data_IF_670036098746
#
_entry.id   IF_670036098746
#
_cell.length_a   1.000
_cell.length_b   1.000
_cell.length_c   1.000
_cell.angle_alpha   90.00
_cell.angle_beta   90.00
_cell.angle_gamma   90.00
#
_symmetry.space_group_name_H-M   'P 1'
#
loop_
_entity.id
_entity.type
_entity.pdbx_description
1 polymer ?
#
# COMPACT_ATOMS: atom_id res chain seq x y z
N UNK A 1 12.75 -10.31 0.83
CA UNK A 1 12.31 -8.59 0.97
C UNK A 1 11.23 -8.93 -0.18
N UNK A 2 9.98 -8.50 -0.03
CA UNK A 2 9.02 -8.60 -1.01
C UNK A 2 9.64 -7.25 -2.19
N UNK A 3 10.40 -8.26 -3.31
CA UNK A 3 11.11 -7.20 -4.10
C UNK A 3 9.81 -7.41 -5.30
N UNK A 4 10.26 -5.96 -5.66
CA UNK A 4 9.28 -5.50 -6.91
C UNK A 4 9.71 -6.46 -7.82
N UNK A 5 9.21 -6.39 -8.84
CA UNK A 5 9.55 -6.79 -10.28
C UNK A 5 10.86 -5.64 -11.19
N UNK A 6 11.42 -6.52 -11.45
CA UNK A 6 12.39 -5.47 -12.22
C UNK A 6 11.95 -4.47 -13.27
N UNK A 7 10.65 -3.80 -13.39
CA UNK A 7 9.17 -3.26 -14.24
C UNK A 7 9.00 -1.74 -13.35
N UNK A 8 9.27 -1.80 -11.78
CA UNK A 8 9.19 -0.48 -11.56
C UNK A 8 7.92 -0.27 -11.02
N UNK A 9 7.03 -0.91 -10.05
CA UNK A 9 5.46 -0.86 -10.34
C UNK A 9 4.69 -1.39 -8.99
N UNK A 10 5.52 -1.21 -7.48
CA UNK A 10 5.09 -1.26 -6.11
C UNK A 10 4.72 0.48 -5.91
N UNK A 11 4.11 0.86 -5.12
CA UNK A 11 3.46 2.26 -4.75
C UNK A 11 4.12 2.59 -3.30
N UNK A 12 4.33 3.68 -2.74
CA UNK A 12 4.92 4.26 -1.72
C UNK A 12 4.38 5.15 -1.88
N UNK A 13 3.36 5.12 -0.68
CA UNK A 13 2.93 6.41 -0.02
C UNK A 13 3.02 6.98 1.42
N UNK A 14 3.80 8.08 0.97
CA UNK A 14 4.24 8.75 2.37
C UNK A 14 3.71 9.54 3.12
N UNK A 15 3.67 9.70 4.60
CA UNK A 15 2.73 10.03 5.07
C UNK A 15 3.32 11.32 5.53
N UNK A 16 3.19 12.67 5.99
CA UNK A 16 4.32 14.02 6.11
C UNK A 16 5.73 14.38 6.91
N UNK A 17 6.50 14.70 6.57
CA UNK A 17 7.49 14.48 7.31
C UNK A 17 8.79 14.78 5.97
N UNK A 18 8.55 14.56 4.54
CA UNK A 18 9.68 15.21 3.75
C UNK A 18 10.80 15.89 4.25
N UNK A 19 12.27 15.11 4.30
CA UNK A 19 12.99 16.28 4.56
C UNK A 19 13.39 16.37 6.17
N UNK A 20 12.54 15.92 7.13
CA UNK A 20 12.94 15.46 8.51
C UNK A 20 13.78 14.63 8.72
N UNK A 21 14.97 14.98 9.29
CA UNK A 21 15.72 13.84 9.51
C UNK A 21 14.85 12.38 10.71
N UNK A 22 15.04 11.49 10.59
CA UNK A 22 14.40 10.67 11.23
C UNK A 22 14.76 10.72 12.69
N UNK A 23 13.34 11.09 13.46
CA UNK A 23 13.26 11.18 14.67
C UNK A 23 13.73 10.08 15.41
N UNK A 24 14.08 9.85 16.64
CA UNK A 24 14.14 8.76 17.55
C UNK A 24 12.92 8.73 18.45
N UNK A 25 12.16 7.77 17.65
CA UNK A 25 10.91 7.19 18.23
C UNK A 25 11.22 6.51 19.93
N UNK A 26 9.56 6.44 20.59
CA UNK A 26 9.83 6.13 22.03
C UNK A 26 9.88 4.75 22.02
N UNK A 27 9.45 3.68 20.43
CA UNK A 27 9.26 2.78 21.13
C UNK A 27 10.16 2.41 19.33
N UNK A 28 9.76 2.46 18.37
CA UNK A 28 9.94 2.53 17.14
C UNK A 28 10.32 4.10 16.29
N UNK A 29 12.12 3.75 16.02
CA UNK A 29 12.26 5.13 15.00
C UNK A 29 11.40 4.88 13.70
N UNK A 30 10.94 4.25 12.84
CA UNK A 30 10.28 3.74 11.78
C UNK A 30 9.33 3.00 11.47
N UNK A 31 8.19 3.32 11.39
CA UNK A 31 7.36 2.71 11.01
C UNK A 31 6.78 2.14 9.56
N UNK A 32 7.01 1.08 9.06
CA UNK A 32 6.70 0.72 7.46
C UNK A 32 5.57 -0.37 7.64
N UNK A 33 4.47 0.24 6.91
CA UNK A 33 3.04 -1.20 6.39
C UNK A 33 3.41 -1.39 5.10
N UNK A 34 3.39 -2.55 5.35
CA UNK A 34 3.02 -3.12 4.00
C UNK A 34 1.90 -3.39 3.95
N UNK A 35 1.05 -3.26 2.74
CA UNK A 35 -0.39 -3.65 2.30
C UNK A 35 -0.36 -4.54 1.42
N UNK A 36 -0.74 -5.73 1.67
CA UNK A 36 -1.22 -6.59 0.11
C UNK A 36 -2.45 -6.54 -0.31
N UNK A 37 -2.75 -7.32 -1.37
CA UNK A 37 -4.61 -7.60 -1.97
C UNK A 37 -4.97 -8.33 -1.13
N UNK A 38 -5.92 -7.41 -0.35
CA UNK A 38 -7.25 -8.30 0.38
C UNK A 38 -7.47 -9.60 0.05
N UNK A 39 -7.14 -10.75 0.72
CA UNK A 39 -7.76 -12.16 0.30
C UNK A 39 -7.98 -13.11 1.94
N UNK A 40 -8.40 -13.82 1.66
CA UNK A 40 -8.92 -15.04 3.13
C UNK A 40 -7.24 -15.74 3.88
N UNK A 41 -7.30 -15.60 5.19
CA UNK A 41 -6.31 -15.73 5.95
C UNK A 41 -6.03 -17.18 5.51
N UNK A 42 -6.48 -18.12 5.03
CA UNK A 42 -6.03 -19.71 4.71
C UNK A 42 -5.29 -19.16 3.07
N UNK A 43 -5.35 -18.42 2.37
CA UNK A 43 -4.47 -18.46 0.93
C UNK A 43 -3.56 -17.20 1.68
N UNK A 44 -3.72 -16.28 2.34
CA UNK A 44 -2.11 -15.56 3.04
C UNK A 44 -1.44 -16.66 3.88
N UNK A 45 -1.82 -17.55 4.40
CA UNK A 45 -1.19 -18.56 5.31
C UNK A 45 -0.35 -19.43 4.10
N UNK A 46 -1.21 -19.85 2.96
CA UNK A 46 -0.43 -20.73 2.07
C UNK A 46 0.56 -20.33 1.35
N UNK A 47 0.92 -19.09 1.71
CA UNK A 47 2.21 -18.63 0.97
C UNK A 47 3.47 -18.85 1.12
N UNK A 48 4.39 -19.34 1.19
CA UNK A 48 5.73 -19.86 1.94
C UNK A 48 6.21 -18.56 2.16
N UNK A 49 6.48 -17.37 1.94
CA UNK A 49 7.01 -16.07 2.37
C UNK A 49 6.17 -15.66 3.29
N UNK A 50 4.87 -15.38 3.04
CA UNK A 50 3.97 -14.80 4.19
C UNK A 50 3.98 -15.31 5.22
N UNK A 51 3.82 -16.77 5.54
CA UNK A 51 4.15 -18.00 6.55
C UNK A 51 5.22 -17.65 6.80
N UNK A 52 6.77 -17.50 6.49
CA UNK A 52 7.84 -17.27 6.60
C UNK A 52 7.83 -16.21 7.90
N UNK A 53 7.19 -14.98 7.76
CA UNK A 53 7.00 -13.96 8.26
C UNK A 53 6.29 -13.93 9.69
N UNK A 54 5.27 -15.00 10.01
CA UNK A 54 4.80 -15.18 10.97
C UNK A 54 5.11 -16.64 11.68
N UNK A 55 6.15 -17.30 11.21
CA UNK A 55 6.42 -18.80 12.12
C UNK A 55 6.95 -17.90 13.26
N UNK A 56 6.76 -19.25 14.09
CA UNK A 56 7.68 -18.63 15.69
C UNK A 56 9.21 -19.08 15.47
N UNK A 57 9.60 -19.16 14.09
CA UNK A 57 11.15 -19.24 13.94
C UNK A 57 11.91 -17.58 13.28
N UNK A 58 10.89 -16.76 13.17
CA UNK A 58 11.06 -15.20 12.83
C UNK A 58 10.96 -14.85 14.69
N UNK A 59 11.55 -14.49 15.58
CA UNK A 59 11.86 -13.80 16.78
C UNK A 59 11.20 -12.51 17.01
N UNK A 60 10.90 -11.96 16.27
CA UNK A 60 10.22 -10.69 16.26
C UNK A 60 9.27 -10.25 15.18
N UNK A 61 8.86 -11.64 14.91
CA UNK A 61 7.12 -11.86 13.78
C UNK A 61 6.20 -11.98 15.15
N UNK A 62 5.32 -11.36 14.87
CA UNK A 62 3.79 -11.77 15.33
C UNK A 62 2.40 -12.28 14.65
N UNK A 63 1.75 -13.04 14.23
CA UNK A 63 0.94 -13.31 13.79
C UNK A 63 -0.45 -12.22 14.48
N UNK A 64 -1.36 -11.48 13.95
CA UNK A 64 -2.87 -11.34 14.52
C UNK A 64 -3.72 -12.29 14.00
N UNK A 65 -4.04 -13.35 14.16
CA UNK A 65 -4.89 -14.65 13.83
C UNK A 65 -6.19 -14.15 14.19
N UNK A 66 -6.63 -12.73 14.57
CA UNK A 66 -8.11 -12.05 15.10
C UNK A 66 -7.83 -10.75 14.73
N UNK A 67 -7.25 -10.26 13.32
CA UNK A 67 -7.33 -9.14 12.34
C UNK A 67 -8.78 -9.42 11.52
N UNK A 68 -9.89 -8.88 11.40
CA UNK A 68 -10.80 -8.91 11.11
C UNK A 68 -10.83 -7.46 9.70
N UNK A 69 -11.40 -7.75 8.33
CA UNK A 69 -11.87 -6.86 7.29
C UNK A 69 -12.95 -6.23 8.43
N UNK A 70 -13.13 -4.86 7.63
CA UNK A 70 -14.25 -4.01 8.41
C UNK A 70 -15.95 -4.33 6.96
N UNK A 71 -15.19 -4.84 5.87
CA UNK A 71 -16.47 -4.71 5.92
C UNK A 71 -16.02 -5.73 4.27
N UNK A 72 -16.86 -5.81 2.94
CA UNK A 72 -16.40 -6.28 1.52
C UNK A 72 -17.15 -5.42 1.00
N UNK A 73 -16.76 -4.97 -0.23
CA UNK A 73 -15.89 -5.55 -1.20
C UNK A 73 -14.27 -4.78 -0.48
N UNK A 74 -12.96 -4.83 -1.02
CA UNK A 74 -11.77 -4.02 -0.66
C UNK A 74 -11.65 -2.57 -0.46
N UNK A 75 -12.07 -1.99 -1.06
CA UNK A 75 -11.68 -0.50 -0.97
C UNK A 75 -12.40 0.12 0.13
N UNK A 76 -13.26 -0.14 0.98
CA UNK A 76 -13.88 0.17 1.80
C UNK A 76 -12.45 0.01 3.19
N UNK A 77 -12.04 -1.19 2.96
CA UNK A 77 -11.09 -1.91 4.06
C UNK A 77 -10.20 -0.77 3.89
N UNK A 78 -9.51 -0.41 2.38
CA UNK A 78 -7.93 0.41 2.81
C UNK A 78 -8.57 1.58 3.16
N UNK A 79 -9.88 2.39 3.11
CA UNK A 79 -10.11 3.42 3.56
C UNK A 79 -10.40 3.57 4.98
N UNK A 80 -10.97 2.80 5.49
CA UNK A 80 -10.92 2.83 7.19
C UNK A 80 -9.57 2.38 7.89
N UNK A 81 -8.72 1.71 7.74
CA UNK A 81 -7.42 1.82 7.79
C UNK A 81 -7.13 2.87 7.73
N UNK A 82 -6.84 4.34 6.82
CA UNK A 82 -6.53 5.16 7.42
C UNK A 82 -7.25 5.64 8.07
N UNK A 83 -8.27 5.86 7.84
CA UNK A 83 -9.56 7.08 8.58
C UNK A 83 -9.91 6.85 9.81
N UNK A 84 -10.45 5.45 9.75
CA UNK A 84 -11.11 4.62 11.05
C UNK A 84 -12.33 4.92 10.59
N UNK A 85 -13.10 5.10 9.54
CA UNK A 85 -14.34 4.93 9.41
C UNK A 85 -14.48 4.55 7.78
N UNK A 86 -15.52 3.79 7.27
CA UNK A 86 -15.93 3.85 5.33
C UNK A 86 -16.26 5.11 4.85
N UNK A 87 -16.88 6.28 5.71
CA UNK A 87 -17.26 7.22 4.99
C UNK A 87 -18.98 6.86 3.99
N UNK A 88 -19.49 5.66 4.29
CA UNK A 88 -20.52 5.12 3.82
C UNK A 88 -20.02 4.80 2.39
N UNK A 89 -18.70 4.37 2.13
CA UNK A 89 -18.20 3.68 1.09
C UNK A 89 -18.29 2.22 0.81
N UNK A 90 -19.17 1.39 0.09
CA UNK A 90 -20.00 0.28 0.28
C UNK A 90 -19.37 -0.64 -1.11
N UNK A 91 -18.48 -0.09 -1.75
CA UNK A 91 -18.07 -1.12 -3.10
C UNK A 91 -16.66 -0.54 -3.60
N UNK A 92 -16.15 -0.95 -4.62
CA UNK A 92 -14.71 -1.13 -5.40
C UNK A 92 -14.79 0.11 -6.44
N UNK A 93 -15.80 0.85 -6.79
CA UNK A 93 -15.81 1.74 -7.52
C UNK A 93 -15.47 3.13 -7.41
N UNK A 94 -15.82 4.31 -8.29
CA UNK A 94 -15.25 5.42 -8.58
C UNK A 94 -16.18 6.07 -7.60
N UNK A 95 -16.25 6.67 -6.46
CA UNK A 95 -17.05 7.90 -6.02
C UNK A 95 -16.84 9.30 -6.65
N UNK A 96 -17.98 9.64 -7.03
CA UNK A 96 -17.87 10.73 -7.53
C UNK A 96 -17.12 12.14 -6.11
N UNK A 97 -17.29 11.94 -4.81
CA UNK A 97 -16.90 12.56 -3.99
C UNK A 97 -15.34 12.33 -3.62
N UNK A 98 -14.37 11.22 -4.44
CA UNK A 98 -13.33 10.83 -4.55
C UNK A 98 -12.54 12.11 -5.61
N UNK A 99 -11.99 13.08 -5.25
CA UNK A 99 -11.33 13.91 -5.97
C UNK A 99 -10.51 13.17 -7.35
N UNK A 100 -10.51 13.64 -8.34
CA UNK A 100 -9.61 13.47 -9.66
C UNK A 100 -8.85 13.75 -9.07
N UNK A 101 -6.84 12.89 -9.27
CA UNK A 101 -5.82 13.23 -8.13
C UNK A 101 -5.05 13.79 -9.19
N UNK A 102 -5.41 14.78 -10.06
CA UNK A 102 -4.82 15.76 -10.49
C UNK A 102 -3.57 15.15 -10.88
N UNK A 103 -2.26 16.18 -10.32
CA UNK A 103 -0.81 15.73 -10.65
C UNK A 103 -0.07 15.17 -9.50
N UNK A 104 -0.63 14.30 -8.97
CA UNK A 104 -0.46 13.50 -7.67
C UNK A 104 -0.13 12.38 -8.39
N UNK A 105 1.09 11.53 -8.11
CA UNK A 105 1.33 10.42 -9.13
C UNK A 105 0.26 9.09 -8.64
N UNK A 106 -0.58 8.98 -10.32
CA UNK A 106 -1.21 7.93 -10.72
C UNK A 106 -1.07 6.74 -11.48
N UNK A 107 0.81 6.77 -11.07
CA UNK A 107 1.12 5.84 -11.90
C UNK A 107 1.22 5.89 -13.47
N UNK A 108 1.96 5.60 -14.41
CA UNK A 108 1.90 5.34 -15.66
C UNK A 108 0.88 4.83 -16.11
N UNK A 109 0.45 4.15 -15.89
CA UNK A 109 -0.62 3.12 -16.18
C UNK A 109 -1.94 3.44 -14.90
N UNK A 110 -2.70 4.12 -14.54
CA UNK A 110 -3.87 3.81 -14.20
C UNK A 110 -5.28 2.94 -15.30
N UNK A 111 -4.91 1.80 -15.17
CA UNK A 111 -5.16 0.58 -16.30
C UNK A 111 -6.64 0.08 -15.15
N UNK A 112 -7.83 0.70 -15.83
CA UNK A 112 -8.87 0.11 -15.75
C UNK A 112 -9.15 -1.36 -16.15
N UNK A 113 -8.25 -2.43 -16.18
CA UNK A 113 -7.96 -3.11 -16.17
C UNK A 113 -8.42 -4.12 -15.16
N UNK A 114 -9.50 -4.77 -15.27
CA UNK A 114 -10.35 -6.37 -14.40
C UNK A 114 -9.05 -7.31 -15.16
N UNK A 115 -8.75 -7.75 -13.91
CA UNK A 115 -7.72 -8.97 -14.04
C UNK A 115 -6.21 -8.58 -13.92
N UNK A 116 -5.27 -10.06 -13.96
CA UNK A 116 -3.93 -9.68 -13.88
C UNK A 116 -3.08 -9.59 -15.16
N UNK A 117 -3.21 -8.46 -15.41
CA UNK A 117 -2.12 -8.01 -16.40
C UNK A 117 -0.46 -7.89 -16.22
N UNK A 118 0.11 -8.61 -16.70
CA UNK A 118 1.83 -8.56 -16.36
C UNK A 118 2.12 -6.51 -16.68
N UNK A 119 1.44 -6.07 -17.05
CA UNK A 119 1.39 -4.74 -16.88
C UNK A 119 0.10 -3.52 -16.10
N UNK A 120 -0.90 -4.14 -15.31
CA UNK A 120 -1.80 -3.63 -14.62
C UNK A 120 -0.67 -3.00 -13.21
N UNK A 121 0.02 -2.10 -13.37
CA UNK A 121 1.02 -1.52 -12.66
C UNK A 121 0.49 -0.51 -11.86
N UNK A 122 -0.67 -0.15 -11.53
CA UNK A 122 -1.82 0.78 -10.46
C UNK A 122 -3.12 0.48 -10.45
N UNK A 123 -3.60 -0.01 -9.61
CA UNK A 123 -4.77 0.31 -9.10
C UNK A 123 -5.30 1.34 -8.38
N UNK A 124 -6.33 2.36 -8.37
CA UNK A 124 -6.53 3.24 -7.72
C UNK A 124 -6.82 2.79 -6.61
N UNK A 125 -8.30 1.79 -5.94
CA UNK A 125 -8.74 1.80 -5.03
C UNK A 125 -7.74 0.70 -4.11
N UNK A 126 -6.30 0.40 -4.36
CA UNK A 126 -5.52 0.10 -3.70
C UNK A 126 -4.92 0.99 -2.51
N UNK A 127 -4.88 2.37 -3.26
CA UNK A 127 -4.37 3.54 -2.57
C UNK A 127 -5.29 4.50 -1.73
N UNK A 128 -5.43 4.31 -0.98
CA UNK A 128 -6.96 5.06 0.03
C UNK A 128 -6.28 6.48 0.05
N UNK A 129 -4.97 6.97 0.34
CA UNK A 129 -4.75 8.48 0.29
C UNK A 129 -5.16 9.43 -1.18
N UNK A 130 -5.42 8.52 -2.39
CA UNK A 130 -5.89 9.22 -3.45
C UNK A 130 -7.74 9.29 -3.38
N UNK A 131 -8.16 8.95 -2.26
CA UNK A 131 -9.55 8.76 -1.83
C UNK A 131 -9.85 10.60 -0.80
N UNK A 132 -8.72 10.59 -0.63
CA UNK A 132 -8.69 11.88 0.37
C UNK A 132 -8.75 13.66 -0.29
N UNK A 133 -9.64 14.34 -0.21
CA UNK A 133 -9.18 15.83 -1.07
C UNK A 133 -8.18 16.57 -0.22
N UNK A 134 -7.95 16.46 0.99
CA UNK A 134 -7.08 16.96 1.88
C UNK A 134 -5.47 16.56 0.96
N UNK A 135 -5.46 15.27 0.62
CA UNK A 135 -3.83 14.85 0.08
C UNK A 135 -4.11 14.97 -1.29
N UNK A 136 -5.32 14.94 -2.45
CA UNK A 136 -4.91 15.57 -3.89
C UNK A 136 -5.26 16.90 -4.20
N UNK A 137 -5.72 17.54 -3.30
CA UNK A 137 -6.05 19.21 -3.71
C UNK A 137 -4.53 19.93 -3.12
N UNK A 138 -3.72 19.04 -2.29
CA UNK A 138 -2.71 19.33 -1.66
C UNK A 138 -1.22 19.07 -2.78
N UNK A 139 -0.38 19.99 -3.26
CA UNK A 139 0.52 20.15 -4.05
C UNK A 139 1.67 19.45 -3.52
N UNK A 140 1.97 19.94 -2.10
CA UNK A 140 2.70 19.55 -0.66
C UNK A 140 2.76 17.86 -0.72
N UNK A 141 1.41 17.81 -0.21
CA UNK A 141 1.11 16.45 -0.37
C UNK A 141 0.95 15.33 -1.06
N UNK A 142 0.62 15.75 -1.91
CA UNK A 142 0.32 14.92 -3.53
C UNK A 142 1.94 14.15 -3.84
N UNK A 143 2.89 15.09 -3.25
CA UNK A 143 4.50 14.94 -4.07
C UNK A 143 4.63 13.80 -3.22
N UNK A 144 4.25 13.11 -1.98
CA UNK A 144 4.38 12.52 -0.83
C UNK A 144 3.68 10.61 -1.95
N UNK A 145 2.78 10.48 -2.63
CA UNK A 145 2.54 9.49 -3.12
C UNK A 145 3.50 9.27 -4.53
N UNK A 146 4.00 8.10 -4.70
CA UNK A 146 5.81 7.55 -5.58
C UNK A 146 5.41 6.43 -6.07
N UNK A 147 6.22 6.33 -6.79
CA UNK A 147 6.53 5.12 -7.09
C UNK A 147 7.90 4.30 -5.57
N UNK A 148 7.94 2.98 -6.06
CA UNK A 148 9.10 2.36 -5.30
C UNK A 148 10.39 2.85 -5.21
N UNK A 149 10.71 3.55 -6.83
CA UNK A 149 11.85 3.57 -6.95
C UNK A 149 12.56 5.23 -6.25
N UNK A 150 11.70 5.68 -5.68
CA UNK A 150 11.68 6.85 -4.80
C UNK A 150 12.13 5.96 -2.82
N UNK A 151 11.39 4.99 -2.66
CA UNK A 151 11.15 4.31 -1.93
C UNK A 151 12.69 3.38 -1.59
N UNK A 152 13.34 2.88 -2.59
CA UNK A 152 14.62 2.75 -3.02
C UNK A 152 15.87 3.38 -2.69
N UNK A 153 15.59 4.40 -3.09
CA UNK A 153 16.35 5.77 -3.09
C UNK A 153 16.27 6.06 -1.62
N UNK A 154 15.72 6.28 -0.79
CA UNK A 154 15.30 6.41 0.20
C UNK A 154 16.07 5.24 1.61
N UNK A 155 15.76 4.00 0.96
CA UNK A 155 16.63 2.74 1.70
C UNK A 155 18.30 3.09 1.25
N UNK A 156 18.35 3.37 0.09
CA UNK A 156 19.84 3.49 -0.03
C UNK A 156 20.74 4.65 0.25
N UNK A 157 20.11 5.34 0.37
CA UNK A 157 20.50 6.77 1.42
C UNK A 157 20.34 7.03 3.13
N UNK A 158 19.77 6.12 3.24
CA UNK A 158 19.07 5.71 4.74
C UNK A 158 18.03 7.19 5.38
N UNK A 159 17.25 7.48 4.25
CA UNK A 159 16.61 8.87 4.60
C UNK A 159 14.72 8.09 4.89
N UNK A 160 14.76 6.94 4.51
CA UNK A 160 13.46 6.42 4.61
C UNK A 160 12.91 6.83 6.00
N UNK A 161 11.25 7.73 5.56
CA UNK A 161 10.57 8.39 6.66
C UNK A 161 10.26 8.06 8.00
N UNK A 162 9.62 8.41 8.65
CA UNK A 162 9.52 8.00 9.79
C UNK A 162 7.84 7.19 9.87
N UNK A 163 7.22 7.09 8.80
CA UNK A 163 5.56 6.53 8.68
C UNK A 163 6.22 6.02 7.27
N UNK A 164 6.08 5.37 6.29
CA UNK A 164 5.93 4.78 5.06
C UNK A 164 4.61 3.41 4.95
N UNK A 165 4.01 3.91 3.80
CA UNK A 165 2.83 3.22 3.42
C UNK A 165 3.68 2.34 2.18
N UNK A 166 3.39 0.95 1.67
CA UNK A 166 3.60 0.29 0.36
C UNK A 166 2.75 -0.82 0.61
N UNK A 167 1.95 -0.36 -0.88
CA UNK A 167 1.32 -0.93 -1.42
C UNK A 167 2.10 -1.34 -3.17
N UNK A 168 1.66 -3.09 -2.73
CA UNK A 168 2.37 -3.44 -3.99
C UNK A 168 1.35 -3.21 -5.55
N UNK A 169 2.20 -3.99 -6.58
CA UNK A 169 1.06 -4.35 -7.43
C UNK A 169 -0.01 -4.80 -7.70
N UNK A 170 -0.51 -5.57 -8.35
CA UNK A 170 -1.50 -6.73 -8.47
C UNK A 170 -0.21 -8.21 -8.58
N UNK A 171 0.66 -8.10 -8.83
CA UNK A 171 1.01 -9.28 -9.50
C UNK A 171 1.86 -9.68 -7.80
N UNK A 172 2.44 -8.39 -6.98
CA UNK A 172 3.54 -8.45 -5.81
C UNK A 172 2.41 -8.59 -4.57
N UNK A 173 1.41 -8.35 -4.32
CA UNK A 173 0.67 -8.17 -3.81
C UNK A 173 -0.19 -9.75 -3.67
N UNK A 174 0.02 -10.39 -3.92
CA UNK A 174 -0.47 -12.36 -3.57
C UNK A 174 -1.64 -12.21 -4.33
N UNK A 175 -2.44 -11.49 -5.23
CA UNK A 175 -4.01 -11.65 -5.75
C UNK A 175 -3.74 -13.09 -6.59
N UNK A 176 -4.59 -14.22 -5.73
CA UNK A 176 -5.05 -15.29 -6.33
C UNK A 176 -4.85 -15.11 -8.19
N UNK A 177 -4.06 -15.87 -8.65
CA UNK A 177 -4.20 -15.97 -10.20
C UNK A 177 -2.89 -15.14 -11.10
N UNK A 178 -2.46 -14.35 -10.55
CA UNK A 178 -1.24 -13.40 -10.62
C UNK A 178 -0.01 -14.39 -10.89
N UNK A 179 0.61 -14.52 -11.75
CA UNK A 179 2.03 -14.89 -11.80
C UNK A 179 3.06 -14.87 -10.97
N UNK A 180 3.77 -14.79 -10.13
CA UNK A 180 5.05 -14.55 -9.22
C UNK A 180 6.10 -14.15 -10.13
N UNK A 181 6.13 -12.92 -9.63
CA UNK A 181 7.67 -12.13 -10.74
C UNK A 181 8.87 -12.95 -10.26
#
# INVERSE_FOLDING_TARGET
>A
MLRADANGHAKVVFVPGQGDKARTGRSFDRIVVVILENTNYADALAHPYLKSLTTLQNPTGRLLSNYHAVTHPSQPNYIAQIAGDTFGVGDDGNHADYPTPGACFLGSSAASTTGCSSTASYVRKHNPFVSFSGITSSPARCKHLVDEAALDADIAAGSVPQVAFYYPNQTDGCKAGCPAS
#
